data_IF_536455770961
#
_entry.id   IF_536455770961
#
_cell.length_a   1.000
_cell.length_b   1.000
_cell.length_c   1.000
_cell.angle_alpha   90.00
_cell.angle_beta   90.00
_cell.angle_gamma   90.00
#
_symmetry.space_group_name_H-M   'P 1'
#
loop_
_entity.id
_entity.type
_entity.pdbx_description
1 polymer ?
#
# COMPACT_ATOMS: atom_id res chain seq x y z
N UNK A 1 -10.33 -12.45 -8.13
CA UNK A 1 -9.94 -13.76 -9.44
C UNK A 1 -10.73 -13.90 -10.39
N UNK A 2 -11.95 -14.14 -10.12
CA UNK A 2 -12.98 -14.63 -11.15
C UNK A 2 -13.08 -13.70 -12.13
N UNK A 3 -12.88 -12.69 -11.90
CA UNK A 3 -12.90 -11.37 -13.22
C UNK A 3 -11.53 -11.53 -13.87
N UNK A 4 -10.61 -11.18 -13.44
CA UNK A 4 -8.97 -11.16 -14.18
C UNK A 4 -9.29 -12.72 -15.00
N UNK A 5 -9.44 -13.99 -14.67
CA UNK A 5 -9.79 -14.97 -15.78
C UNK A 5 -10.57 -15.09 -16.91
N UNK A 6 -11.91 -14.31 -16.44
CA UNK A 6 -12.62 -13.81 -17.59
C UNK A 6 -12.47 -12.72 -18.47
N UNK A 7 -11.24 -11.98 -18.51
CA UNK A 7 -10.59 -11.08 -19.68
C UNK A 7 -11.54 -9.73 -19.22
N UNK A 8 -12.65 -9.72 -18.24
CA UNK A 8 -13.74 -8.46 -17.89
C UNK A 8 -12.86 -7.34 -17.23
N UNK A 9 -11.62 -6.34 -17.90
CA UNK A 9 -10.95 -5.86 -16.86
C UNK A 9 -10.90 -4.44 -17.92
N UNK A 10 -11.34 -4.88 -19.68
CA UNK A 10 -11.63 -3.32 -20.38
C UNK A 10 -10.36 -2.60 -20.92
N UNK A 11 -9.24 -2.52 -20.20
CA UNK A 11 -8.48 -1.83 -20.43
C UNK A 11 -6.99 -1.97 -20.35
N UNK A 12 -6.42 -1.96 -21.27
CA UNK A 12 -4.65 -2.30 -21.15
C UNK A 12 -4.06 -1.83 -20.06
N UNK A 13 -4.11 -0.70 -20.03
CA UNK A 13 -3.51 -0.06 -18.72
C UNK A 13 -3.32 -0.62 -17.36
N UNK A 14 -5.12 -0.51 -17.17
CA UNK A 14 -5.25 -1.54 -15.77
C UNK A 14 -5.26 -2.64 -15.63
N UNK A 15 -5.06 -3.49 -16.98
CA UNK A 15 -4.13 -5.04 -16.72
C UNK A 15 -3.06 -5.07 -16.31
N UNK A 16 -2.33 -3.98 -16.80
CA UNK A 16 -0.72 -3.82 -16.47
C UNK A 16 -0.60 -4.08 -14.97
N UNK A 17 -1.14 -2.66 -14.54
CA UNK A 17 -1.39 -2.32 -13.19
C UNK A 17 -1.74 -3.51 -12.11
N UNK A 18 -2.83 -4.43 -12.50
CA UNK A 18 -2.91 -5.20 -11.94
C UNK A 18 -2.36 -6.64 -11.79
N UNK A 19 -1.73 -6.52 -13.05
CA UNK A 19 -0.31 -7.79 -13.19
C UNK A 19 0.68 -7.06 -12.40
N UNK A 20 1.21 -6.14 -11.80
CA UNK A 20 1.97 -5.45 -11.82
C UNK A 20 2.01 -5.43 -9.78
N UNK A 21 0.97 -5.40 -9.71
CA UNK A 21 0.34 -5.32 -8.21
C UNK A 21 0.14 -7.11 -7.47
N UNK A 22 0.07 -7.98 -8.22
CA UNK A 22 -0.45 -9.56 -8.44
C UNK A 22 -1.46 -9.65 -8.16
N UNK A 23 -2.48 -9.19 -8.76
CA UNK A 23 -4.03 -9.01 -8.71
C UNK A 23 -4.65 -9.63 -9.92
N UNK A 24 -3.55 -10.03 -10.86
CA UNK A 24 -4.13 -10.57 -11.84
C UNK A 24 -2.99 -11.87 -12.82
N UNK A 25 -2.65 -12.41 -13.02
CA UNK A 25 -3.55 -13.57 -11.61
C UNK A 25 -3.08 -13.06 -10.19
N UNK A 26 -3.86 -13.15 -9.38
CA UNK A 26 -3.54 -13.19 -8.05
C UNK A 26 -2.39 -14.47 -7.90
N UNK A 27 -1.55 -13.78 -7.41
CA UNK A 27 -0.17 -14.45 -6.36
C UNK A 27 -0.62 -15.14 -5.58
N UNK A 28 -0.11 -16.26 -4.93
CA UNK A 28 -0.63 -17.14 -3.62
C UNK A 28 -0.16 -15.99 -2.96
N UNK A 29 0.91 -15.15 -2.46
CA UNK A 29 1.37 -14.08 -1.85
C UNK A 29 0.09 -13.29 -1.77
N UNK A 30 -0.49 -12.55 -2.50
CA UNK A 30 -1.78 -11.64 -2.63
C UNK A 30 -3.05 -12.08 -1.98
N UNK A 31 -3.19 -13.52 -2.52
CA UNK A 31 -4.51 -14.48 -1.90
C UNK A 31 -3.91 -14.35 -0.27
N UNK A 32 -3.03 -15.03 0.00
CA UNK A 32 -2.92 -14.71 2.03
C UNK A 32 -2.67 -12.96 2.16
N UNK A 33 -2.80 -12.33 1.46
CA UNK A 33 -2.83 -10.77 2.09
C UNK A 33 -4.14 -10.31 1.88
N UNK A 34 -5.46 -11.44 2.68
CA UNK A 34 -6.67 -10.72 3.20
C UNK A 34 -6.82 -10.01 4.21
N UNK A 35 -7.86 -9.30 4.39
CA UNK A 35 -8.35 -8.21 5.74
C UNK A 35 -8.64 -9.36 7.48
N UNK A 36 -7.49 -9.06 8.24
CA UNK A 36 -7.34 -9.83 9.29
C UNK A 36 -8.69 -10.37 10.59
N UNK A 37 -10.09 -9.79 9.75
CA UNK A 37 -11.30 -10.24 10.28
C UNK A 37 -12.18 -11.28 9.08
N UNK A 38 -11.42 -11.41 7.97
CA UNK A 38 -12.02 -12.43 7.02
C UNK A 38 -11.34 -14.04 6.79
N UNK A 39 -10.30 -13.84 7.96
CA UNK A 39 -9.68 -14.82 7.84
C UNK A 39 -9.62 -16.34 9.05
N UNK A 40 -9.31 -16.94 8.65
CA UNK A 40 -9.07 -18.32 9.71
C UNK A 40 -8.76 -18.10 10.93
N UNK A 41 -9.24 -18.64 11.89
CA UNK A 41 -7.93 -18.40 13.29
C UNK A 41 -6.94 -18.92 13.35
N UNK A 42 -6.32 -19.93 12.64
CA UNK A 42 -4.91 -20.01 12.03
C UNK A 42 -3.94 -18.99 11.60
N UNK A 43 -4.77 -18.39 10.78
CA UNK A 43 -4.06 -16.96 10.01
C UNK A 43 -4.33 -16.09 10.50
N UNK A 44 -5.27 -15.75 11.32
CA UNK A 44 -5.21 -14.64 12.21
C UNK A 44 -4.53 -14.69 13.24
N UNK A 45 -4.14 -15.56 13.71
CA UNK A 45 -2.86 -15.94 14.84
C UNK A 45 -1.16 -15.71 14.13
N UNK A 46 -1.50 -16.17 12.91
CA UNK A 46 -0.05 -16.01 12.18
C UNK A 46 0.51 -14.00 12.18
N UNK A 47 -0.81 -13.75 11.66
CA UNK A 47 -1.34 -12.32 11.46
C UNK A 47 -0.77 -11.47 12.88
N UNK A 48 -0.87 -11.92 13.91
CA UNK A 48 -1.00 -11.39 15.26
C UNK A 48 0.40 -11.28 15.84
N UNK A 49 0.98 -12.63 15.20
CA UNK A 49 2.45 -12.59 15.40
C UNK A 49 3.67 -11.79 14.92
N UNK A 50 3.13 -12.07 13.67
CA UNK A 50 4.24 -10.90 12.74
C UNK A 50 3.72 -9.64 13.18
N UNK A 51 2.71 -9.13 13.84
CA UNK A 51 2.28 -7.86 13.77
C UNK A 51 2.74 -7.36 15.52
N UNK A 52 3.14 -8.51 16.46
CA UNK A 52 3.93 -8.44 17.68
C UNK A 52 5.81 -8.14 17.33
N UNK A 53 5.96 -9.03 16.59
CA UNK A 53 7.37 -9.33 15.98
C UNK A 53 7.77 -7.68 15.13
N UNK A 54 7.04 -7.31 14.59
CA UNK A 54 7.04 -5.96 14.07
C UNK A 54 6.83 -4.89 15.00
N UNK A 55 5.84 -4.66 15.96
CA UNK A 55 5.92 -3.50 17.43
C UNK A 55 7.07 -3.99 17.94
N UNK A 56 8.10 -5.71 18.20
CA UNK A 56 8.79 -5.04 19.15
C UNK A 56 10.18 -4.77 18.19
N UNK A 57 10.13 -5.05 17.10
CA UNK A 57 11.48 -4.46 16.16
C UNK A 57 11.86 -2.76 16.78
N UNK A 58 13.11 -2.27 17.22
CA UNK A 58 13.22 -1.13 17.51
C UNK A 58 13.87 0.24 17.17
N UNK A 59 13.92 -0.63 15.38
CA UNK A 59 14.19 0.55 14.70
C UNK A 59 13.00 0.22 13.94
N UNK A 60 11.97 1.40 13.74
CA UNK A 60 11.07 1.29 12.61
C UNK A 60 10.91 2.93 12.25
N UNK A 61 10.78 3.02 10.85
CA UNK A 61 10.70 3.98 10.11
C UNK A 61 9.46 3.61 8.48
N UNK A 62 8.56 3.87 8.60
CA UNK A 62 6.99 3.24 7.63
C UNK A 62 6.93 4.56 6.96
N UNK A 63 7.13 4.15 5.42
CA UNK A 63 6.43 4.89 4.65
C UNK A 63 5.12 4.57 4.51
N UNK A 64 3.87 4.86 4.58
CA UNK A 64 2.45 4.34 4.73
C UNK A 64 1.74 5.27 3.73
N UNK A 65 1.26 5.29 2.32
CA UNK A 65 0.38 5.40 1.85
C UNK A 65 -0.71 6.23 1.47
N UNK A 66 -1.10 6.84 1.53
CA UNK A 66 -3.18 7.06 1.77
C UNK A 66 -3.73 8.14 0.67
N UNK A 67 -3.08 7.58 -0.63
CA UNK A 67 -3.64 8.23 -1.77
C UNK A 67 -3.58 7.25 -2.81
N UNK A 68 -5.22 6.96 -3.08
CA UNK A 68 -5.14 5.63 -4.42
C UNK A 68 -4.54 6.33 -5.31
N UNK A 69 -4.76 7.26 -5.62
CA UNK A 69 -4.35 8.31 -7.12
C UNK A 69 -2.60 8.44 -7.06
N UNK A 70 -2.28 8.70 -5.92
CA UNK A 70 -0.81 8.99 -5.37
C UNK A 70 -0.31 10.37 -6.50
N UNK A 71 0.83 10.17 -7.44
CA UNK A 71 1.20 11.39 -8.10
C UNK A 71 0.88 10.44 -9.01
N UNK A 72 0.68 11.97 -9.92
CA UNK A 72 0.12 11.90 -11.68
C UNK A 72 1.01 11.18 -12.41
N UNK A 73 0.86 9.91 -12.78
CA UNK A 73 1.78 8.95 -13.45
C UNK A 73 1.04 7.97 -14.08
N UNK A 74 1.83 6.97 -14.55
CA UNK A 74 0.90 5.15 -15.11
C UNK A 74 0.31 4.89 -13.70
N UNK A 75 0.79 5.24 -12.51
CA UNK A 75 0.02 4.32 -11.70
C UNK A 75 -0.96 4.94 -10.56
N UNK A 76 -1.81 6.19 -11.28
CA UNK A 76 -2.45 7.01 -10.57
C UNK A 76 -3.90 5.61 -10.38
N UNK A 77 -3.78 4.36 -12.05
CA UNK A 77 -4.59 3.60 -12.03
C UNK A 77 -5.03 2.89 -10.79
N UNK A 78 -3.98 2.70 -9.59
CA UNK A 78 -4.02 2.30 -8.30
C UNK A 78 -5.48 2.40 -7.93
N UNK A 79 -6.26 3.85 -7.86
CA UNK A 79 -7.77 4.60 -7.58
C UNK A 79 -8.79 3.42 -8.01
N UNK A 80 -8.46 3.17 -9.32
CA UNK A 80 -9.11 1.68 -9.52
C UNK A 80 -9.16 0.37 -8.67
N UNK A 81 -8.25 0.42 -8.60
CA UNK A 81 -7.86 -1.22 -7.62
C UNK A 81 -8.13 -0.88 -6.02
N UNK A 82 -7.80 0.80 -5.36
CA UNK A 82 -8.76 0.92 -4.56
C UNK A 82 -10.43 0.84 -4.53
N UNK A 83 -10.72 1.25 -5.34
CA UNK A 83 -12.57 0.90 -5.42
C UNK A 83 -12.94 -0.20 -5.51
N UNK A 84 -12.07 -1.14 -5.41
CA UNK A 84 -12.16 -2.93 -5.61
C UNK A 84 -12.21 -3.32 -4.47
N UNK A 85 -11.36 -3.04 -3.90
CA UNK A 85 -10.79 -3.67 -2.71
C UNK A 85 -11.20 -3.08 -1.21
N UNK A 86 -12.59 -2.22 -1.07
CA UNK A 86 -13.47 -1.99 -0.43
C UNK A 86 -12.82 -1.52 1.27
N UNK A 87 -11.47 -1.21 0.98
CA UNK A 87 -10.91 -0.72 2.23
C UNK A 87 -12.00 0.25 3.57
N UNK A 88 -11.64 0.17 4.51
CA UNK A 88 -12.62 1.26 5.11
C UNK A 88 -12.09 2.39 5.64
N UNK A 89 -10.90 2.48 5.38
CA UNK A 89 -10.01 3.71 5.75
C UNK A 89 -9.17 4.23 4.32
N UNK A 90 -9.06 5.56 4.55
CA UNK A 90 -7.67 5.91 3.85
C UNK A 90 -6.73 4.89 2.94
N UNK A 91 -6.07 4.48 2.11
CA UNK A 91 -5.60 3.59 1.31
C UNK A 91 -4.71 4.15 0.15
N UNK A 92 -3.48 3.15 -0.28
CA UNK A 92 -2.57 3.26 -1.25
C UNK A 92 -3.04 3.01 -2.35
N UNK A 93 -4.21 2.41 -2.54
CA UNK A 93 -4.62 1.50 -3.92
C UNK A 93 -4.72 0.15 -3.36
N UNK A 94 -3.58 -0.71 -2.36
CA UNK A 94 -3.80 -1.80 -2.18
C UNK A 94 -3.81 -2.15 -0.69
N UNK A 95 -3.19 -1.03 0.03
CA UNK A 95 -3.13 -1.60 1.89
C UNK A 95 -3.82 -0.03 2.32
N UNK A 96 -4.73 -0.92 2.96
CA UNK A 96 -5.42 0.23 3.87
C UNK A 96 -4.17 0.90 5.03
N UNK A 97 -4.63 2.23 5.43
CA UNK A 97 -3.91 3.06 6.36
C UNK A 97 -3.44 2.42 7.80
N UNK A 98 -4.52 1.40 8.22
CA UNK A 98 -4.03 1.10 9.61
C UNK A 98 -3.26 -0.74 9.56
N UNK A 99 -3.83 -1.13 8.38
CA UNK A 99 -2.53 -2.36 7.88
C UNK A 99 -1.35 -1.93 7.94
N UNK A 100 -0.75 -0.58 7.29
CA UNK A 100 0.29 -0.55 6.87
C UNK A 100 0.98 0.17 8.58
N UNK A 101 -0.05 1.08 9.35
CA UNK A 101 0.66 1.24 10.31
C UNK A 101 0.73 0.56 11.74
N UNK A 102 -0.19 -0.77 11.38
CA UNK A 102 -0.02 -1.32 13.19
C UNK A 102 0.95 -1.59 13.76
N UNK A 103 0.68 -1.21 14.96
CA UNK A 103 1.35 -0.67 16.19
C UNK A 103 2.60 0.27 15.99
N UNK A 104 2.97 0.90 15.26
CA UNK A 104 3.18 2.17 15.24
C UNK A 104 2.49 3.36 15.15
N UNK A 105 2.89 4.63 15.83
CA UNK A 105 2.16 5.60 15.80
C UNK A 105 3.23 6.68 15.74
N UNK A 106 2.65 8.01 15.54
CA UNK A 106 3.09 9.12 15.54
C UNK A 106 3.55 9.94 14.05
N UNK A 107 2.88 9.24 13.18
CA UNK A 107 2.61 9.42 11.64
C UNK A 107 2.80 11.08 11.39
N UNK A 108 3.11 11.16 10.30
CA UNK A 108 3.45 12.81 9.44
C UNK A 108 3.32 12.96 8.48
N UNK A 109 2.94 13.54 7.62
CA UNK A 109 3.13 14.36 6.42
C UNK A 109 4.22 15.00 5.71
N UNK A 110 5.27 15.39 6.75
CA UNK A 110 6.40 15.82 5.70
C UNK A 110 7.64 14.96 5.65
N UNK A 111 8.40 14.57 4.77
CA UNK A 111 9.88 13.90 4.47
C UNK A 111 10.65 14.16 6.01
N UNK A 112 10.63 14.63 7.14
CA UNK A 112 11.29 14.71 8.22
C UNK A 112 10.77 14.01 9.27
N UNK A 113 9.60 13.41 9.25
CA UNK A 113 8.81 12.45 9.72
C UNK A 113 9.65 11.00 9.98
N UNK A 114 9.95 10.49 11.06
CA UNK A 114 10.34 9.06 10.96
C UNK A 114 8.91 8.31 10.75
N UNK A 115 7.91 8.26 10.57
CA UNK A 115 6.56 7.87 10.11
C UNK A 115 5.95 8.80 9.26
N UNK A 116 5.67 8.39 8.11
CA UNK A 116 5.75 8.85 6.98
C UNK A 116 4.27 8.78 5.98
N UNK A 117 3.36 9.42 7.01
CA UNK A 117 1.96 9.23 6.07
C UNK A 117 2.19 10.34 4.96
N UNK A 118 2.44 9.51 3.94
CA UNK A 118 2.29 10.35 2.37
C UNK A 118 1.12 10.17 1.11
N UNK A 119 0.74 11.35 0.66
CA UNK A 119 -0.53 11.31 -0.45
C UNK A 119 0.03 10.46 -1.20
N UNK A 120 0.46 9.11 -1.34
CA UNK A 120 1.50 8.80 -2.27
C UNK A 120 0.29 6.89 -2.56
N UNK A 121 0.63 6.73 -4.03
CA UNK A 121 -0.09 5.07 -3.97
C UNK A 121 0.96 3.79 -3.84
N UNK A 122 0.65 2.62 -3.83
CA UNK A 122 1.31 1.72 -3.71
C UNK A 122 2.74 1.70 -4.25
N UNK A 123 2.91 1.86 -5.72
CA UNK A 123 3.30 2.00 -6.23
C UNK A 123 4.33 3.08 -6.40
N UNK A 124 4.01 4.40 -6.43
CA UNK A 124 5.00 5.49 -5.75
C UNK A 124 5.86 5.23 -4.34
N UNK A 125 5.24 4.36 -3.38
CA UNK A 125 5.51 4.35 -2.02
C UNK A 125 7.16 3.08 -1.98
N UNK A 126 7.36 2.75 -3.51
CA UNK A 126 8.30 1.99 -3.64
C UNK A 126 9.39 2.61 -4.88
N UNK A 127 9.45 4.18 -4.74
CA UNK A 127 10.16 4.50 -5.46
C UNK A 127 10.46 4.50 -6.70
N UNK A 128 9.34 4.04 -7.61
CA UNK A 128 9.44 3.41 -8.83
C UNK A 128 8.72 4.82 -9.92
N UNK A 129 8.62 6.24 -9.04
CA UNK A 129 7.68 7.26 -9.61
C UNK A 129 9.10 8.42 -9.32
N UNK A 130 9.48 8.04 -7.94
CA UNK A 130 10.74 9.06 -7.80
C UNK A 130 9.23 10.15 -6.56
N UNK A 131 9.83 11.42 -6.57
CA UNK A 131 8.89 12.54 -6.46
C UNK A 131 8.39 13.23 -6.98
N UNK A 132 7.20 13.53 -6.38
CA UNK A 132 6.40 14.67 -6.37
C UNK A 132 6.74 16.09 -6.64
N UNK A 133 6.48 16.67 -7.67
CA UNK A 133 6.58 18.24 -7.71
C UNK A 133 6.15 19.11 -6.63
N UNK A 134 4.76 18.55 -6.25
CA UNK A 134 4.63 19.58 -5.19
C UNK A 134 3.55 18.47 -3.71
N UNK A 135 4.17 19.38 -2.55
CA UNK A 135 3.96 18.94 -1.13
C UNK A 135 4.98 18.24 -0.76
N UNK A 136 5.49 18.37 0.77
CA UNK A 136 6.39 17.65 1.11
C UNK A 136 5.75 16.12 1.22
N UNK A 137 4.14 15.84 1.33
CA UNK A 137 3.70 14.22 1.78
C UNK A 137 3.92 13.34 0.32
N UNK A 138 4.31 14.42 -0.74
CA UNK A 138 4.28 13.12 -2.44
C UNK A 138 5.71 13.32 -2.66
N UNK A 139 6.77 13.16 -1.41
CA UNK A 139 8.10 12.83 -1.38
C UNK A 139 9.07 11.64 -1.30
N UNK A 140 8.78 10.64 -1.36
CA UNK A 140 9.13 9.31 -0.88
C UNK A 140 10.45 9.04 -1.25
N UNK A 141 11.36 9.43 -1.72
CA UNK A 141 12.86 8.75 -1.96
C UNK A 141 13.34 10.14 -1.25
N UNK A 142 12.92 11.64 -1.31
CA UNK A 142 13.26 12.53 -0.14
C UNK A 142 13.27 11.79 1.16
N UNK A 143 11.87 11.78 1.67
CA UNK A 143 11.82 11.31 2.89
C UNK A 143 12.68 10.01 3.19
N UNK A 144 12.82 8.86 2.28
CA UNK A 144 14.18 8.23 2.20
C UNK A 144 15.40 8.11 2.47
N UNK A 145 16.25 9.59 1.92
CA UNK A 145 16.90 10.31 2.33
C UNK A 145 16.76 10.56 3.54
N UNK A 146 16.06 11.29 4.09
CA UNK A 146 16.48 11.47 5.45
C UNK A 146 16.14 10.81 6.43
N UNK A 147 15.48 9.57 6.37
CA UNK A 147 15.06 8.32 7.10
C UNK A 147 16.06 7.50 7.24
N UNK A 148 17.45 7.29 5.69
CA UNK A 148 18.91 6.98 6.32
C UNK A 148 19.95 7.79 6.90
#
# INVERSE_FOLDING_TARGET
>A
EQKCSSGGWGDAPIKEILNLVGKCPAERAFLQLKHQTTVDQTLLHQYAAAQRARIKHPAKKLLCGVSPVGLITWASGLNFVSSLSNHNTENDGVVDFWSCGVGVSGFGDSTRKTHYKASLNHLDTSFRNGDGWWGDDRKPVKWFECAL
#
